data_IF_881076854572
#
_entry.id   IF_881076854572
#
_cell.length_a   1.000
_cell.length_b   1.000
_cell.length_c   1.000
_cell.angle_alpha   90.00
_cell.angle_beta   90.00
_cell.angle_gamma   90.00
#
_symmetry.space_group_name_H-M   'P 1'
#
loop_
_entity.id
_entity.type
_entity.pdbx_description
1 polymer ?
#
# COMPACT_ATOMS: atom_id res chain seq x y z
N UNK A 1 13.01 -10.64 -10.84
CA UNK A 1 13.59 -10.25 -12.18
C UNK A 1 14.92 -10.78 -12.61
N UNK A 2 15.62 -11.00 -13.23
CA UNK A 2 16.63 -11.18 -13.86
C UNK A 2 17.62 -9.55 -13.47
N UNK A 3 17.02 -9.10 -14.43
CA UNK A 3 17.56 -7.41 -14.14
C UNK A 3 17.66 -6.89 -12.97
N UNK A 4 16.90 -7.72 -12.03
CA UNK A 4 16.65 -6.97 -10.36
C UNK A 4 18.52 -7.43 -9.67
N UNK A 5 18.71 -9.11 -10.26
CA UNK A 5 19.83 -9.76 -9.44
C UNK A 5 21.08 -8.44 -9.41
N UNK A 6 21.58 -8.34 -8.25
CA UNK A 6 23.08 -7.37 -8.22
C UNK A 6 22.63 -6.23 -8.27
N UNK A 7 21.18 -5.50 -8.54
CA UNK A 7 21.34 -4.23 -9.17
C UNK A 7 20.46 -3.26 -8.28
N UNK A 8 19.89 -4.26 -7.17
CA UNK A 8 18.77 -3.53 -6.08
C UNK A 8 19.99 -2.49 -4.64
N UNK A 9 21.16 -3.21 -5.13
CA UNK A 9 21.88 -2.26 -4.73
C UNK A 9 22.06 -0.91 -4.65
N UNK A 10 22.04 0.28 -4.10
CA UNK A 10 22.09 1.92 -4.32
C UNK A 10 23.65 1.94 -4.82
N UNK A 11 24.32 2.84 -5.70
CA UNK A 11 24.87 3.01 -6.19
C UNK A 11 26.51 3.49 -4.72
N UNK A 12 27.33 2.27 -4.98
CA UNK A 12 28.35 2.93 -4.02
C UNK A 12 29.33 3.80 -3.58
N UNK A 13 28.63 4.72 -2.72
CA UNK A 13 29.42 6.44 -2.52
C UNK A 13 30.83 6.12 -2.49
N UNK A 14 31.32 5.16 -2.00
CA UNK A 14 33.10 4.86 -2.14
C UNK A 14 33.26 5.43 -3.42
N UNK A 15 32.80 4.45 -4.30
CA UNK A 15 33.02 4.56 -5.82
C UNK A 15 32.54 5.76 -6.54
N UNK A 16 31.24 6.27 -6.05
CA UNK A 16 30.74 6.94 -7.01
C UNK A 16 30.36 8.41 -5.83
N UNK A 17 30.90 9.05 -5.45
CA UNK A 17 30.85 10.19 -4.01
C UNK A 17 29.53 11.14 -4.85
N UNK A 18 28.51 11.31 -4.12
CA UNK A 18 27.65 12.30 -3.89
C UNK A 18 26.71 12.05 -5.42
N UNK A 19 26.80 10.54 -6.07
CA UNK A 19 25.81 10.22 -7.20
C UNK A 19 24.28 10.44 -6.67
N UNK A 20 24.04 9.45 -5.92
CA UNK A 20 22.54 9.58 -5.03
C UNK A 20 22.67 10.42 -4.08
N UNK A 21 21.96 11.82 -4.56
CA UNK A 21 21.90 13.58 -3.74
C UNK A 21 21.06 13.12 -2.18
N UNK A 22 20.38 12.34 -2.75
CA UNK A 22 18.50 11.99 -2.04
C UNK A 22 17.77 10.67 -2.19
N UNK A 23 17.57 9.68 -1.25
CA UNK A 23 16.96 8.59 -1.46
C UNK A 23 15.84 8.73 -0.30
N UNK A 24 14.83 8.42 -0.77
CA UNK A 24 13.68 8.11 0.12
C UNK A 24 12.91 6.81 0.24
N UNK A 25 13.04 5.51 0.67
CA UNK A 25 11.98 4.64 0.49
C UNK A 25 11.02 4.38 1.99
N UNK A 26 10.11 4.26 1.32
CA UNK A 26 8.81 4.68 1.88
C UNK A 26 8.56 2.54 1.73
N UNK A 27 8.14 1.93 3.01
CA UNK A 27 8.05 0.64 3.16
C UNK A 27 6.98 0.28 3.73
N UNK A 28 5.81 -0.79 3.72
CA UNK A 28 4.91 -0.88 3.94
C UNK A 28 4.92 -2.19 5.24
N UNK A 29 4.74 -1.45 6.21
CA UNK A 29 4.60 -2.14 7.87
C UNK A 29 3.40 -3.72 7.67
N UNK A 30 2.85 -3.93 7.05
CA UNK A 30 1.91 -4.85 6.99
C UNK A 30 1.60 -5.82 5.68
N UNK A 31 2.63 -5.84 4.69
CA UNK A 31 2.38 -6.50 3.71
C UNK A 31 3.69 -8.16 4.25
N UNK A 32 2.20 -9.02 3.82
CA UNK A 32 2.75 -10.41 4.28
C UNK A 32 3.00 -11.11 2.40
N UNK A 33 2.43 -10.89 1.88
CA UNK A 33 2.08 -11.82 0.36
C UNK A 33 3.48 -12.54 0.13
N UNK A 34 3.76 -13.16 -0.04
CA UNK A 34 5.45 -14.45 -0.83
C UNK A 34 5.76 -13.56 -2.28
N UNK A 35 4.21 -12.96 -2.83
CA UNK A 35 4.89 -12.58 -4.37
C UNK A 35 5.31 -10.64 -4.10
N UNK A 36 5.03 -10.51 -2.76
CA UNK A 36 5.67 -8.96 -2.52
C UNK A 36 6.99 -9.14 -1.37
N UNK A 37 8.00 -9.30 -1.47
CA UNK A 37 9.15 -9.54 -0.82
C UNK A 37 9.33 -7.79 -0.50
N UNK A 38 10.90 -7.95 0.11
CA UNK A 38 10.93 -6.63 0.61
C UNK A 38 12.63 -6.17 0.11
N UNK A 39 12.33 -5.30 -0.88
CA UNK A 39 14.40 -5.23 -0.75
C UNK A 39 15.12 -4.07 0.05
N UNK A 40 14.95 -4.02 0.86
CA UNK A 40 15.70 -2.99 1.99
C UNK A 40 16.95 -2.11 1.20
N UNK A 41 17.02 -0.89 1.15
CA UNK A 41 17.46 -0.13 0.46
C UNK A 41 19.10 0.10 1.68
N UNK A 42 19.55 -1.19 2.66
CA UNK A 42 20.49 -0.96 3.11
C UNK A 42 21.74 -2.24 2.30
N UNK A 43 22.92 -1.70 2.64
CA UNK A 43 23.73 -1.86 2.19
C UNK A 43 24.25 -3.60 2.43
N UNK A 44 24.78 -4.67 2.21
CA UNK A 44 25.21 -5.75 2.51
C UNK A 44 25.94 -5.77 3.52
N UNK A 45 26.46 -4.80 4.47
CA UNK A 45 26.99 -4.44 5.54
C UNK A 45 26.10 -4.10 6.37
N UNK A 46 24.59 -4.11 6.02
CA UNK A 46 23.26 -3.75 6.64
C UNK A 46 23.57 -2.42 7.24
N UNK A 47 23.99 -1.39 6.69
CA UNK A 47 24.05 -0.16 6.64
C UNK A 47 23.25 1.19 5.56
N UNK A 48 22.49 1.56 6.46
CA UNK A 48 22.07 2.59 5.06
C UNK A 48 23.23 3.77 4.10
N UNK A 49 23.20 3.75 2.76
CA UNK A 49 23.69 4.61 2.49
C UNK A 49 23.74 5.96 2.99
N UNK A 50 24.88 7.08 2.59
CA UNK A 50 24.49 8.27 2.82
C UNK A 50 23.79 9.02 2.18
N UNK A 51 23.05 9.49 2.63
CA UNK A 51 21.44 11.05 2.46
C UNK A 51 20.94 9.62 2.06
N UNK A 52 20.58 8.78 2.35
CA UNK A 52 19.28 7.88 2.10
C UNK A 52 18.44 7.50 3.39
N UNK A 53 17.17 6.93 3.33
CA UNK A 53 16.53 7.12 4.41
C UNK A 53 15.50 6.03 4.06
N UNK A 54 15.05 5.25 5.03
CA UNK A 54 13.79 3.66 4.70
C UNK A 54 12.63 4.11 6.09
N UNK A 55 11.65 4.43 5.55
CA UNK A 55 10.48 5.06 6.39
C UNK A 55 9.57 3.78 6.70
N UNK A 56 8.83 3.06 7.38
CA UNK A 56 7.68 2.46 7.99
C UNK A 56 7.02 2.96 7.78
N UNK A 57 5.90 2.58 7.10
CA UNK A 57 4.18 2.99 6.80
C UNK A 57 3.01 1.97 7.35
N UNK A 58 2.47 2.70 7.76
CA UNK A 58 1.37 1.69 8.08
C UNK A 58 0.52 1.35 6.85
N UNK A 59 0.20 -0.31 7.27
CA UNK A 59 -0.68 -0.55 5.75
C UNK A 59 -0.04 -1.61 4.71
N UNK A 60 -0.78 -1.88 3.74
CA UNK A 60 0.35 -3.34 2.71
C UNK A 60 0.47 -2.69 1.61
N UNK A 61 0.84 -3.02 0.42
CA UNK A 61 1.54 -2.92 -0.55
C UNK A 61 0.85 -1.47 -1.20
N UNK A 62 -0.08 -1.20 -1.88
CA UNK A 62 -0.88 -0.30 -2.34
C UNK A 62 -1.12 1.07 -1.22
N UNK A 63 -0.99 0.42 0.14
CA UNK A 63 -1.54 1.84 1.13
C UNK A 63 -0.55 2.26 1.05
N UNK A 64 0.76 2.16 0.74
CA UNK A 64 2.05 2.45 0.91
C UNK A 64 2.36 3.55 -0.61
N UNK A 65 2.08 2.94 -1.57
CA UNK A 65 2.16 2.67 -3.02
C UNK A 65 1.12 4.07 -3.79
N UNK A 66 0.17 3.53 -3.18
CA UNK A 66 -1.55 3.88 -3.89
C UNK A 66 -1.72 3.04 -4.70
N UNK A 67 -2.86 3.54 -5.11
CA UNK A 67 -3.60 2.24 -6.54
C UNK A 67 -4.68 1.19 -5.81
N UNK A 68 -5.30 1.66 -4.72
CA UNK A 68 -6.41 1.33 -4.21
C UNK A 68 -7.80 2.33 -4.65
N UNK A 69 -8.64 2.25 -4.66
CA UNK A 69 -9.90 3.10 -5.38
C UNK A 69 -10.32 3.09 -4.17
N UNK A 70 -11.65 4.00 -4.34
CA UNK A 70 -12.58 4.41 -3.25
C UNK A 70 -13.10 3.93 -3.08
N UNK A 71 -13.50 3.26 -1.68
CA UNK A 71 -14.16 1.68 -1.01
C UNK A 71 -13.92 0.40 -1.41
N UNK A 72 -12.64 0.46 -1.67
CA UNK A 72 -11.81 -0.83 -1.94
C UNK A 72 -11.52 -1.40 -0.40
N UNK A 73 -11.96 -2.50 -0.36
CA UNK A 73 -12.30 -3.83 0.67
C UNK A 73 -13.02 -2.87 2.13
N UNK A 74 -14.19 -1.58 1.80
CA UNK A 74 -14.69 -0.87 2.30
C UNK A 74 -14.08 0.12 3.12
N UNK A 75 -12.76 0.44 2.76
CA UNK A 75 -12.10 1.29 3.45
C UNK A 75 -12.04 2.43 2.41
N UNK A 76 -12.05 3.88 3.21
CA UNK A 76 -12.02 5.10 2.28
C UNK A 76 -12.83 5.60 1.98
N UNK A 77 -14.29 5.12 2.10
CA UNK A 77 -15.78 5.36 1.68
C UNK A 77 -16.21 6.33 1.50
N UNK A 78 -16.04 7.42 1.82
CA UNK A 78 -16.21 8.91 1.47
C UNK A 78 -15.26 9.48 0.45
N UNK A 79 -14.43 8.45 0.11
CA UNK A 79 -13.22 9.82 -1.21
C UNK A 79 -12.38 8.90 -1.33
N UNK A 80 -10.86 9.46 -2.50
CA UNK A 80 -9.75 8.83 -2.53
C UNK A 80 -9.23 9.65 -0.95
N UNK A 81 -9.38 11.17 -0.87
CA UNK A 81 -9.33 11.77 0.52
C UNK A 81 -8.92 11.45 1.91
N UNK A 82 -9.99 10.17 1.93
CA UNK A 82 -9.24 9.00 2.92
C UNK A 82 -8.89 7.85 2.95
N UNK A 83 -7.51 7.95 2.21
CA UNK A 83 -7.10 6.81 1.85
C UNK A 83 -5.66 6.79 2.71
N UNK A 84 -5.07 5.82 3.04
CA UNK A 84 -3.76 6.63 4.22
C UNK A 84 -2.30 6.42 3.19
N UNK A 85 -2.85 6.43 1.98
CA UNK A 85 -1.42 5.89 0.80
C UNK A 85 -1.60 7.74 0.26
N UNK A 86 -2.30 8.80 0.79
CA UNK A 86 -2.27 9.92 0.48
C UNK A 86 -1.53 11.06 1.61
N UNK A 87 -0.79 10.25 3.22
CA UNK A 87 0.17 10.46 3.61
C UNK A 87 1.12 10.07 3.11
N UNK A 88 1.53 9.09 2.28
CA UNK A 88 2.90 8.44 2.18
C UNK A 88 2.83 9.27 0.47
N UNK A 89 2.33 9.47 -0.16
CA UNK A 89 2.11 10.92 -1.25
C UNK A 89 2.59 12.24 -0.86
N UNK A 90 2.03 12.53 0.13
CA UNK A 90 2.08 14.12 0.88
C UNK A 90 3.94 13.96 1.35
N UNK A 91 4.25 13.09 2.00
CA UNK A 91 5.63 13.37 2.58
C UNK A 91 6.78 12.80 1.04
N UNK A 92 6.10 11.87 0.05
CA UNK A 92 7.31 12.24 -1.22
C UNK A 92 7.13 12.97 -1.81
N UNK A 93 6.10 14.08 -2.10
CA UNK A 93 6.37 15.45 -2.49
C UNK A 93 7.02 15.83 -1.77
N UNK A 94 6.91 16.00 -0.95
CA UNK A 94 7.84 17.13 0.62
C UNK A 94 8.80 16.99 0.59
N UNK A 95 9.39 15.73 0.08
CA UNK A 95 10.92 15.49 -0.13
C UNK A 95 11.38 15.72 -0.85
N UNK A 96 10.82 15.05 -2.24
CA UNK A 96 11.00 15.10 -3.56
C UNK A 96 11.21 16.68 -3.58
N UNK A 97 10.45 17.86 -3.39
CA UNK A 97 10.24 18.96 -3.31
C UNK A 97 11.34 19.33 -2.71
N UNK A 98 11.68 19.27 -1.62
CA UNK A 98 12.66 19.72 -1.10
C UNK A 98 14.14 19.45 -1.43
N UNK A 99 14.23 18.42 -2.45
CA UNK A 99 15.57 17.72 -2.97
C UNK A 99 15.74 18.47 -4.59
N UNK A 100 14.17 19.02 -4.70
CA UNK A 100 14.74 20.29 -6.25
C UNK A 100 13.97 19.36 -7.06
N UNK A 101 13.20 18.85 -6.97
CA UNK A 101 12.30 18.41 -8.19
C UNK A 101 11.59 19.38 -8.55
N UNK A 102 11.40 19.38 -9.88
CA UNK A 102 10.22 20.26 -10.31
C UNK A 102 9.01 20.69 -10.66
N UNK A 103 8.01 20.29 -9.16
CA UNK A 103 7.19 19.89 -8.53
C UNK A 103 6.02 21.51 -8.50
N UNK A 104 4.55 21.15 -9.35
CA UNK A 104 3.52 22.05 -9.05
C UNK A 104 3.14 22.32 -7.77
N UNK A 105 2.99 23.50 -7.68
CA UNK A 105 2.39 24.30 -5.99
C UNK A 105 1.00 24.06 -5.80
N UNK A 106 0.21 24.06 -4.42
CA UNK A 106 -1.14 25.32 -4.86
C UNK A 106 -0.75 26.67 -5.15
N UNK A 107 -1.63 27.14 -5.86
CA UNK A 107 -1.77 28.51 -5.60
C UNK A 107 -1.17 29.68 -4.59
N UNK A 108 -1.62 29.12 -3.80
CA UNK A 108 -1.92 29.87 -2.38
C UNK A 108 -0.78 30.43 -1.86
N UNK A 109 0.47 29.79 -2.39
CA UNK A 109 1.65 29.44 -1.70
C UNK A 109 3.22 29.60 -3.08
N UNK A 110 2.13 30.05 -4.44
CA UNK A 110 3.13 30.56 -4.70
C UNK A 110 4.02 31.95 -4.70
N UNK A 111 4.91 32.22 -4.78
CA UNK A 111 5.41 33.29 -4.69
C UNK A 111 4.61 34.74 -5.80
N UNK A 112 4.78 35.76 -4.83
CA UNK A 112 4.23 37.44 -5.60
C UNK A 112 4.73 37.71 -6.86
N UNK A 113 6.11 37.25 -6.89
CA UNK A 113 6.23 37.30 -8.52
C UNK A 113 6.27 36.41 -9.41
N UNK A 114 5.64 35.67 -9.08
CA UNK A 114 5.19 34.09 -9.99
C UNK A 114 4.09 34.89 -10.30
N UNK A 115 3.29 34.92 -9.53
CA UNK A 115 1.30 35.39 -9.73
C UNK A 115 1.02 35.87 -11.15
N UNK A 116 1.85 37.24 -11.63
CA UNK A 116 1.59 37.75 -12.87
C UNK A 116 2.50 37.06 -13.69
N UNK A 117 3.32 36.51 -13.62
CA UNK A 117 4.20 35.72 -15.01
C UNK A 117 3.32 34.72 -15.61
N UNK A 118 3.50 34.51 -16.81
CA UNK A 118 2.91 33.48 -17.55
C UNK A 118 3.49 32.14 -17.22
N UNK A 119 4.55 32.49 -16.20
CA UNK A 119 5.14 30.80 -15.29
C UNK A 119 4.38 29.89 -14.84
N UNK A 120 2.97 31.37 -14.06
CA UNK A 120 2.24 30.38 -13.22
C UNK A 120 1.21 29.43 -13.69
N UNK A 121 1.20 29.36 -14.94
CA UNK A 121 0.68 27.95 -15.77
C UNK A 121 0.91 26.84 -14.94
N UNK A 122 2.50 26.66 -15.60
CA UNK A 122 3.25 25.33 -15.59
C UNK A 122 3.47 25.25 -13.97
N UNK A 123 3.47 26.27 -13.12
CA UNK A 123 4.04 26.15 -11.35
C UNK A 123 2.95 25.78 -10.51
N UNK A 124 1.77 25.98 -11.21
CA UNK A 124 0.81 26.13 -10.01
C UNK A 124 -0.03 24.60 -10.57
N UNK A 125 -0.76 23.92 -9.30
CA UNK A 125 -1.16 22.31 -9.93
C UNK A 125 -2.30 22.97 -10.33
N UNK A 126 -2.51 21.99 -11.15
CA UNK A 126 -4.53 22.20 -11.71
C UNK A 126 -5.71 21.78 -10.67
N UNK A 127 -6.94 22.07 -10.38
CA UNK A 127 -7.84 21.87 -9.34
C UNK A 127 -8.25 20.29 -9.52
N UNK A 128 -7.83 19.60 -10.65
CA UNK A 128 -7.79 17.99 -10.34
C UNK A 128 -6.93 17.65 -9.71
N UNK A 129 -5.82 18.18 -9.80
CA UNK A 129 -4.78 17.44 -9.01
C UNK A 129 -4.65 18.29 -7.51
N UNK A 130 -5.00 19.66 -6.90
CA UNK A 130 -5.23 19.71 -6.15
C UNK A 130 -6.24 19.01 -5.41
N UNK A 131 -7.73 18.15 -5.77
CA UNK A 131 -8.26 17.12 -5.33
C UNK A 131 -7.52 16.46 -4.74
N UNK A 132 -6.92 15.82 -5.67
CA UNK A 132 -6.15 14.24 -6.11
C UNK A 132 -4.90 14.71 -4.69
N UNK A 133 -4.77 15.84 -4.46
CA UNK A 133 -3.69 15.94 -2.92
C UNK A 133 -4.79 16.46 -1.66
N UNK A 134 -5.83 16.20 -1.83
CA UNK A 134 -6.93 16.16 -0.59
C UNK A 134 -6.49 15.21 0.52
N UNK A 135 -5.95 15.31 1.65
CA UNK A 135 -6.30 14.91 2.77
C UNK A 135 -7.17 14.86 3.63
N UNK A 136 -7.81 13.60 3.96
CA UNK A 136 -9.14 13.96 5.69
C UNK A 136 -8.00 13.97 6.69
N UNK A 137 -8.66 15.39 7.44
CA UNK A 137 -7.77 15.18 8.67
C UNK A 137 -7.75 13.79 9.96
N UNK A 138 -8.90 13.09 9.42
CA UNK A 138 -9.40 11.86 10.32
C UNK A 138 -8.40 10.98 9.58
N UNK A 139 -7.75 11.05 8.47
CA UNK A 139 -6.59 10.09 7.88
C UNK A 139 -4.87 10.64 9.02
N UNK A 140 -4.87 12.15 8.88
CA UNK A 140 -4.19 12.63 9.67
C UNK A 140 -4.02 12.15 11.10
N UNK A 141 -4.51 12.21 11.81
CA UNK A 141 -5.14 11.84 13.27
C UNK A 141 -5.27 10.36 13.44
N UNK A 142 -5.54 9.27 12.94
CA UNK A 142 -5.48 8.00 12.62
C UNK A 142 -3.96 7.46 12.49
N UNK A 143 -3.14 7.66 11.44
CA UNK A 143 -2.03 7.76 10.94
C UNK A 143 -0.94 8.25 12.30
N UNK A 144 -1.07 9.29 12.68
CA UNK A 144 -0.59 9.84 13.89
C UNK A 144 -0.48 8.62 15.35
N UNK A 145 -2.04 8.42 15.28
CA UNK A 145 -2.40 7.18 16.56
C UNK A 145 -1.30 6.36 16.58
N UNK A 146 -1.03 5.55 15.21
CA UNK A 146 -0.72 4.70 14.71
C UNK A 146 1.32 4.84 15.08
N UNK A 147 1.15 5.90 14.90
CA UNK A 147 3.06 6.86 14.46
C UNK A 147 3.07 6.44 16.05
N UNK A 148 2.76 7.46 16.86
CA UNK A 148 2.88 7.66 18.20
C UNK A 148 2.81 6.46 18.87
N UNK A 149 1.71 5.25 18.97
CA UNK A 149 1.19 4.34 19.50
C UNK A 149 1.85 3.18 19.70
N UNK A 150 2.14 2.66 18.29
CA UNK A 150 2.58 1.37 17.49
C UNK A 150 4.02 1.21 17.25
N UNK A 151 4.75 2.64 17.02
CA UNK A 151 5.97 2.55 16.53
C UNK A 151 7.09 1.60 18.23
N UNK A 152 7.90 1.18 17.97
CA UNK A 152 8.90 1.31 19.18
C UNK A 152 10.13 2.34 19.43
N UNK A 153 10.06 2.50 20.40
CA UNK A 153 11.00 4.17 21.21
C UNK A 153 10.43 5.31 21.34
N UNK A 154 9.17 5.16 20.87
CA UNK A 154 8.48 6.37 21.04
C UNK A 154 7.48 6.80 22.69
N UNK A 155 8.58 7.95 23.00
CA UNK A 155 7.91 8.35 24.39
C UNK A 155 6.37 8.71 24.18
N UNK A 156 5.55 8.50 25.37
CA UNK A 156 4.37 8.13 25.60
C UNK A 156 3.84 9.45 25.28
N UNK A 157 4.29 10.64 25.77
CA UNK A 157 4.11 12.43 26.25
C UNK A 157 5.08 13.06 24.35
N UNK A 158 5.40 12.85 23.32
CA UNK A 158 5.39 13.32 22.44
C UNK A 158 4.59 13.72 21.94
N UNK A 159 3.74 15.66 22.40
CA UNK A 159 2.77 16.17 21.62
C UNK A 159 3.07 16.31 20.16
N UNK A 160 1.71 16.25 19.03
CA UNK A 160 1.88 16.18 17.73
C UNK A 160 2.03 17.77 17.75
N UNK A 161 2.76 18.47 17.87
CA UNK A 161 2.54 20.11 17.88
C UNK A 161 2.40 20.45 16.10
N UNK A 162 2.09 21.55 15.61
CA UNK A 162 1.51 21.89 14.33
C UNK A 162 2.50 22.25 13.70
N UNK A 163 4.05 21.27 13.84
CA UNK A 163 5.11 21.67 12.71
C UNK A 163 5.39 21.02 11.72
N UNK A 164 5.94 20.82 10.79
CA UNK A 164 5.87 20.34 9.68
C UNK A 164 6.42 18.49 10.50
N UNK A 165 5.61 17.76 9.26
CA UNK A 165 5.81 15.92 9.45
C UNK A 165 7.12 15.82 9.62
N UNK A 166 7.98 15.09 10.08
CA UNK A 166 9.36 14.59 10.24
C UNK A 166 8.89 12.78 10.54
N UNK A 167 9.67 12.41 9.73
CA UNK A 167 9.86 10.69 10.14
C UNK A 167 10.38 10.25 11.52
N UNK A 168 10.10 9.69 11.98
CA UNK A 168 10.51 8.98 13.61
C UNK A 168 11.97 7.99 13.40
N UNK A 169 12.73 8.36 13.88
CA UNK A 169 14.09 7.95 14.07
C UNK A 169 14.15 6.68 15.13
N UNK A 170 13.73 5.64 14.50
CA UNK A 170 13.74 4.91 15.21
C UNK A 170 15.23 4.11 15.91
N UNK A 171 15.02 3.42 16.99
CA UNK A 171 16.36 2.86 17.48
C UNK A 171 16.43 0.82 16.78
N UNK A 172 15.29 0.22 16.37
CA UNK A 172 15.15 -0.67 15.90
C UNK A 172 15.59 -0.78 14.34
N UNK A 173 16.39 -2.15 13.83
CA UNK A 173 16.44 -2.53 12.68
C UNK A 173 15.21 -2.43 11.98
N UNK A 174 15.29 -2.09 10.84
CA UNK A 174 13.92 -2.58 9.44
C UNK A 174 13.40 -3.82 10.26
N UNK A 175 14.14 -4.89 10.23
CA UNK A 175 13.37 -5.97 10.39
C UNK A 175 12.49 -7.04 11.60
N UNK A 176 13.17 -6.08 12.53
CA UNK A 176 12.81 -5.61 14.05
C UNK A 176 11.45 -4.60 14.01
N UNK A 177 11.55 -3.63 13.59
CA UNK A 177 10.32 -3.34 13.17
C UNK A 177 8.91 -3.41 12.21
N UNK A 178 9.44 -4.39 11.43
CA UNK A 178 8.16 -4.87 10.64
C UNK A 178 8.27 -5.82 11.18
N UNK A 179 8.37 -6.89 12.31
CA UNK A 179 8.25 -7.93 13.05
C UNK A 179 7.05 -7.06 13.93
N UNK A 180 7.55 -6.34 14.78
CA UNK A 180 7.10 -5.17 15.48
C UNK A 180 5.34 -4.97 15.34
N UNK A 181 5.51 -4.31 13.61
CA UNK A 181 3.68 -4.11 13.74
C UNK A 181 2.95 -5.34 12.66
N UNK A 182 4.07 -6.45 12.60
CA UNK A 182 2.88 -7.57 12.09
C UNK A 182 2.46 -8.17 13.40
N UNK A 183 3.27 -7.75 14.75
CA UNK A 183 2.09 -7.92 15.62
C UNK A 183 0.88 -7.19 16.16
N UNK A 184 0.93 -5.92 15.86
CA UNK A 184 -0.20 -5.12 15.79
C UNK A 184 -0.74 -5.29 14.96
N UNK A 185 -0.95 -5.83 13.94
CA UNK A 185 -1.91 -6.20 12.51
C UNK A 185 -2.51 -7.84 12.90
N UNK A 186 -1.97 -8.66 13.35
CA UNK A 186 -2.29 -9.71 14.03
C UNK A 186 -3.20 -9.75 15.00
N UNK A 187 -2.87 -8.80 16.15
CA UNK A 187 -3.64 -8.50 17.13
C UNK A 187 -5.31 -7.57 16.62
N UNK A 188 -4.88 -6.92 15.73
CA UNK A 188 -6.33 -6.37 15.15
C UNK A 188 -6.89 -7.93 14.49
N UNK A 189 -5.73 -8.39 14.10
CA UNK A 189 -6.74 -9.65 13.23
C UNK A 189 -7.40 -10.64 14.23
N UNK A 190 -7.21 -11.00 15.05
CA UNK A 190 -7.68 -11.94 16.41
C UNK A 190 -8.67 -11.04 16.91
N UNK A 191 -8.54 -9.82 17.29
CA UNK A 191 -9.99 -9.12 17.34
C UNK A 191 -11.01 -8.94 16.91
N UNK A 192 -10.60 -8.68 15.07
CA UNK A 192 -11.80 -8.77 14.29
C UNK A 192 -12.15 -10.23 13.63
N UNK A 193 -11.25 -10.87 13.07
CA UNK A 193 -11.54 -11.93 12.46
C UNK A 193 -11.74 -13.34 13.22
N UNK A 194 -10.98 -13.51 14.69
CA UNK A 194 -11.18 -15.03 15.26
C UNK A 194 -12.06 -14.57 16.35
N UNK A 195 -12.46 -13.15 17.21
CA UNK A 195 -13.18 -13.25 18.24
C UNK A 195 -14.61 -13.32 17.82
N UNK A 196 -14.58 -14.54 18.45
CA UNK A 196 -16.70 -15.06 18.41
C UNK A 196 -16.56 -16.12 19.34
N UNK A 197 -17.20 -15.11 20.69
CA UNK A 197 -17.54 -16.43 21.62
C UNK A 197 -18.48 -17.72 21.52
N UNK A 198 -19.23 -17.71 20.49
CA UNK A 198 -20.44 -18.36 20.20
C UNK A 198 -20.74 -19.47 18.81
N UNK A 199 -19.64 -19.17 18.20
CA UNK A 199 -19.39 -19.83 16.89
C UNK A 199 -19.80 -19.81 15.46
N UNK A 200 -20.57 -18.70 15.82
CA UNK A 200 -21.07 -18.09 14.51
C UNK A 200 -21.71 -16.50 13.62
N UNK A 201 -20.74 -15.63 15.11
CA UNK A 201 -21.27 -14.53 15.19
C UNK A 201 -19.81 -13.88 15.15
N UNK A 202 -18.98 -13.92 14.51
CA UNK A 202 -17.44 -13.16 13.75
C UNK A 202 -17.75 -12.23 14.06
N UNK A 203 -16.43 -11.30 14.53
CA UNK A 203 -16.74 -9.81 14.84
C UNK A 203 -16.68 -9.22 14.11
N UNK A 204 -15.95 -9.86 12.85
CA UNK A 204 -15.98 -8.68 11.34
C UNK A 204 -17.51 -8.29 10.49
N UNK A 205 -18.21 -9.87 10.80
CA UNK A 205 -19.54 -9.60 9.78
C UNK A 205 -20.57 -8.44 10.51
N UNK A 206 -19.95 -7.92 11.29
CA UNK A 206 -20.77 -6.57 11.78
C UNK A 206 -19.74 -4.79 11.94
N UNK A 207 -18.77 -5.51 11.51
CA UNK A 207 -17.57 -3.96 11.01
C UNK A 207 -17.80 -3.09 9.54
N UNK A 208 -17.86 -2.29 10.21
CA UNK A 208 -17.98 -1.19 9.11
C UNK A 208 -17.26 -0.94 7.79
N UNK A 209 -15.82 -2.29 7.64
CA UNK A 209 -15.40 -1.92 6.85
C UNK A 209 -16.11 -3.14 6.02
N UNK A 210 -16.86 -4.48 6.78
CA UNK A 210 -17.15 -5.38 5.72
C UNK A 210 -18.16 -5.18 5.67
N UNK A 211 -19.40 -3.99 6.12
CA UNK A 211 -20.50 -4.09 5.62
C UNK A 211 -20.71 -3.88 4.70
N UNK A 212 -19.42 -2.54 4.44
CA UNK A 212 -19.43 -1.38 2.99
C UNK A 212 -18.93 -1.83 2.10
N UNK A 213 -18.10 -2.83 2.28
CA UNK A 213 -17.02 -3.65 1.46
C UNK A 213 -18.18 -3.70 -0.17
N UNK A 214 -17.27 -3.50 -1.17
CA UNK A 214 -17.86 -3.94 -2.50
C UNK A 214 -18.43 -5.83 -2.62
N UNK A 215 -19.72 -5.99 -3.30
CA UNK A 215 -20.33 -7.19 -3.55
C UNK A 215 -20.72 -7.25 -5.14
N UNK A 216 -19.88 -7.53 -5.89
CA UNK A 216 -20.79 -7.58 -7.36
C UNK A 216 -21.63 -8.83 -7.27
N UNK A 217 -22.95 -9.09 -7.87
CA UNK A 217 -23.54 -10.19 -7.86
C UNK A 217 -22.96 -11.29 -9.31
N UNK A 218 -22.99 -12.38 -9.00
CA UNK A 218 -22.53 -13.18 -10.45
C UNK A 218 -23.23 -13.16 -11.30
N UNK A 219 -24.50 -12.28 -11.49
CA UNK A 219 -24.37 -12.03 -13.08
C UNK A 219 -23.73 -10.68 -12.99
N UNK A 220 -23.83 -9.84 -12.67
CA UNK A 220 -22.82 -8.64 -13.10
C UNK A 220 -21.80 -8.83 -13.18
N UNK A 221 -20.70 -9.89 -12.24
CA UNK A 221 -19.15 -10.44 -12.61
C UNK A 221 -19.62 -11.04 -14.49
N UNK A 222 -20.68 -11.55 -14.57
CA UNK A 222 -20.54 -11.82 -15.75
C UNK A 222 -20.78 -11.31 -17.16
N UNK A 223 -21.97 -9.97 -16.79
CA UNK A 223 -21.31 -9.07 -18.14
C UNK A 223 -20.27 -8.12 -17.69
N UNK A 224 -20.01 -7.83 -16.62
CA UNK A 224 -18.30 -6.95 -16.92
C UNK A 224 -17.47 -7.95 -17.46
N UNK A 225 -17.51 -9.36 -17.61
CA UNK A 225 -16.15 -9.93 -18.09
C UNK A 225 -16.50 -9.99 -19.38
N UNK A 226 -17.89 -10.49 -19.93
CA UNK A 226 -18.50 -9.90 -21.68
C UNK A 226 -17.65 -8.84 -22.21
N UNK A 227 -18.23 -7.87 -21.54
CA UNK A 227 -17.68 -6.28 -21.90
C UNK A 227 -15.99 -6.31 -21.69
N UNK A 228 -15.27 -6.88 -20.94
CA UNK A 228 -13.99 -6.91 -21.00
C UNK A 228 -13.44 -7.62 -22.15
N UNK A 229 -14.01 -9.14 -22.51
CA UNK A 229 -14.00 -9.33 -23.44
C UNK A 229 -13.98 -9.03 -24.87
N UNK A 230 -15.19 -8.37 -24.99
CA UNK A 230 -15.36 -7.49 -26.01
C UNK A 230 -14.19 -6.16 -26.54
N UNK A 231 -13.98 -5.60 -25.48
CA UNK A 231 -13.25 -4.23 -25.42
C UNK A 231 -11.84 -4.75 -25.76
N UNK A 232 -10.97 -6.30 -25.35
CA UNK A 232 -9.37 -7.31 -25.43
C UNK A 232 -9.86 -7.11 -27.06
N UNK A 233 -10.99 -7.98 -27.59
CA UNK A 233 -10.82 -8.09 -28.81
C UNK A 233 -11.09 -6.97 -30.40
N UNK A 234 -11.66 -5.54 -30.05
CA UNK A 234 -11.60 -4.57 -29.99
C UNK A 234 -10.30 -3.96 -30.30
N UNK A 235 -9.71 -3.98 -29.01
CA UNK A 235 -7.97 -3.95 -28.93
C UNK A 235 -7.32 -4.25 -29.96
N UNK A 236 -7.40 -5.86 -29.82
CA UNK A 236 -6.51 -6.80 -31.09
C UNK A 236 -6.96 -5.76 -32.29
N UNK A 237 -8.11 -5.85 -32.92
CA UNK A 237 -8.55 -5.58 -34.04
C UNK A 237 -8.01 -4.38 -34.14
N UNK A 238 -8.02 -3.10 -33.93
CA UNK A 238 -7.41 -1.91 -33.55
C UNK A 238 -5.78 -2.08 -33.83
N UNK A 239 -4.97 -3.58 -33.15
CA UNK A 239 -3.58 -3.22 -33.33
C UNK A 239 -3.48 -3.50 -34.83
N UNK A 240 -4.45 -4.47 -35.46
CA UNK A 240 -4.15 -5.45 -36.60
C UNK A 240 -4.16 -4.10 -37.81
N UNK A 241 -5.14 -3.34 -37.58
CA UNK A 241 -5.45 -2.09 -38.71
C UNK A 241 -4.49 -0.87 -38.69
N UNK A 242 -4.16 -0.79 -37.15
CA UNK A 242 -3.20 0.49 -37.14
C UNK A 242 -2.24 0.21 -36.18
N UNK A 243 -0.93 -0.47 -36.81
CA UNK A 243 -0.55 -1.20 -35.88
C UNK A 243 1.14 0.24 -35.53
N UNK A 244 1.42 0.75 -36.31
CA UNK A 244 2.09 1.84 -35.85
C UNK A 244 1.73 2.76 -34.53
N UNK A 245 0.52 3.44 -34.59
CA UNK A 245 -0.07 3.83 -33.31
C UNK A 245 -0.43 2.85 -32.17
N UNK A 246 -0.48 1.82 -32.29
CA UNK A 246 -0.79 0.49 -31.14
C UNK A 246 0.42 0.12 -30.53
N UNK A 247 1.34 0.59 -31.16
CA UNK A 247 2.80 0.01 -30.40
C UNK A 247 2.94 0.60 -28.96
N UNK A 248 2.32 1.77 -28.94
CA UNK A 248 2.27 2.71 -28.09
C UNK A 248 0.93 2.43 -26.58
N UNK A 249 0.15 1.48 -27.24
CA UNK A 249 -1.31 1.57 -26.32
C UNK A 249 -1.38 0.26 -25.78
N UNK A 250 -0.99 0.34 -23.97
CA UNK A 250 -1.27 -0.94 -23.37
C UNK A 250 -1.96 -1.45 -23.49
N UNK A 251 -2.41 -2.99 -23.30
CA UNK A 251 -4.04 -3.37 -23.49
C UNK A 251 -4.91 -3.11 -22.24
N UNK A 252 -5.95 -3.20 -22.22
CA UNK A 252 -6.87 -3.18 -21.14
C UNK A 252 -6.76 -3.59 -20.05
N UNK A 253 -6.81 -2.68 -18.38
CA UNK A 253 -6.58 -3.44 -17.42
C UNK A 253 -7.10 -4.90 -17.48
N UNK A 254 -6.74 -5.58 -16.75
CA UNK A 254 -6.91 -7.23 -16.57
C UNK A 254 -8.13 -6.50 -15.63
N UNK A 255 -9.11 -7.63 -16.11
CA UNK A 255 -10.54 -7.55 -14.92
C UNK A 255 -10.31 -7.89 -14.04
N UNK A 256 -10.62 -7.65 -12.67
CA UNK A 256 -10.92 -7.77 -11.85
C UNK A 256 -12.12 -7.64 -10.72
N UNK A 257 -13.07 -8.40 -10.54
CA UNK A 257 -14.59 -8.59 -9.87
C UNK A 257 -14.08 -7.64 -8.43
N UNK A 258 -14.88 -7.06 -8.23
CA UNK A 258 -15.21 -6.30 -6.87
C UNK A 258 -15.98 -7.09 -5.61
N UNK A 259 -15.20 -8.31 -6.02
CA UNK A 259 -16.01 -9.39 -4.83
C UNK A 259 -15.32 -9.31 -3.30
N UNK A 260 -15.27 -7.70 -2.60
CA UNK A 260 -14.28 -7.85 -1.49
C UNK A 260 -15.04 -8.45 -0.16
N UNK A 261 -16.20 -8.37 -0.20
CA UNK A 261 -16.97 -9.39 0.97
C UNK A 261 -16.22 -11.24 1.01
N UNK A 262 -16.13 -11.30 -0.50
CA UNK A 262 -16.05 -12.73 -0.06
C UNK A 262 -14.91 -12.88 0.04
N UNK A 263 -14.01 -12.04 -0.39
CA UNK A 263 -12.37 -12.18 -0.22
C UNK A 263 -11.86 -11.69 0.98
N UNK A 264 -12.39 -10.69 1.96
CA UNK A 264 -12.72 -10.69 3.00
C UNK A 264 -12.65 -11.89 3.85
N UNK A 265 -14.17 -12.06 3.81
CA UNK A 265 -14.59 -13.39 4.42
C UNK A 265 -13.94 -14.51 4.62
N UNK A 266 -13.23 -14.96 3.55
CA UNK A 266 -12.39 -16.07 2.92
C UNK A 266 -11.17 -15.64 3.79
N UNK A 267 -9.96 -14.03 3.66
CA UNK A 267 -9.43 -14.21 4.63
C UNK A 267 -9.22 -14.47 6.46
N UNK A 268 -10.21 -14.01 6.30
CA UNK A 268 -11.15 -14.14 8.12
C UNK A 268 -10.87 -15.89 8.57
N UNK A 269 -11.84 -16.06 7.56
CA UNK A 269 -11.69 -17.47 7.89
C UNK A 269 -10.31 -18.34 7.98
N UNK A 270 -9.30 -18.25 7.01
CA UNK A 270 -7.89 -18.17 7.32
C UNK A 270 -7.15 -18.46 8.00
N UNK A 271 -7.38 -16.89 8.76
CA UNK A 271 -6.81 -16.15 9.50
C UNK A 271 -6.94 -17.21 10.94
N UNK A 272 -8.80 -17.49 11.20
CA UNK A 272 -8.74 -18.19 12.48
C UNK A 272 -8.72 -19.23 12.45
N UNK A 273 -8.48 -20.14 11.34
CA UNK A 273 -8.22 -21.50 11.30
C UNK A 273 -6.59 -21.53 11.62
N UNK A 274 -5.88 -20.59 10.97
CA UNK A 274 -4.50 -20.88 11.27
C UNK A 274 -4.01 -20.31 12.80
N UNK A 275 -4.45 -19.49 13.43
CA UNK A 275 -4.31 -19.02 14.67
C UNK A 275 -5.25 -19.63 16.08
N UNK A 276 -6.02 -20.50 15.13
CA UNK A 276 -7.05 -21.59 16.31
C UNK A 276 -5.96 -22.78 16.54
N UNK A 277 -5.43 -23.60 15.05
CA UNK A 277 -4.93 -24.30 14.55
C UNK A 277 -5.81 -25.59 14.19
N UNK A 278 -6.81 -25.11 13.99
CA UNK A 278 -8.37 -25.50 13.55
C UNK A 278 -8.19 -26.01 12.14
N UNK A 279 -8.36 -27.60 11.49
CA UNK A 279 -8.31 -28.01 10.05
C UNK A 279 -8.86 -27.93 9.29
N UNK A 280 -8.95 -26.96 7.83
CA UNK A 280 -10.19 -26.24 7.23
C UNK A 280 -10.86 -27.17 6.61
N UNK A 281 -12.18 -27.12 6.34
CA UNK A 281 -12.92 -27.72 5.43
C UNK A 281 -12.47 -27.82 4.19
N UNK A 282 -11.65 -28.28 3.69
CA UNK A 282 -11.08 -28.33 2.30
C UNK A 282 -12.33 -28.47 1.24
N UNK A 283 -12.20 -27.52 0.16
CA UNK A 283 -12.77 -27.57 -0.82
C UNK A 283 -12.85 -28.24 -2.02
N UNK A 284 -11.06 -28.18 -2.17
CA UNK A 284 -10.72 -29.08 -3.07
C UNK A 284 -9.22 -30.19 -3.11
N UNK A 285 -8.87 -30.74 -3.78
CA UNK A 285 -7.88 -32.24 -3.56
C UNK A 285 -6.46 -31.20 -3.75
N UNK A 286 -6.19 -30.22 -4.26
CA UNK A 286 -5.20 -29.38 -4.45
C UNK A 286 -4.66 -28.40 -2.92
N UNK A 287 -6.26 -28.08 -2.24
CA UNK A 287 -5.73 -27.54 -1.13
C UNK A 287 -6.14 -28.56 0.32
N UNK A 288 -5.90 -29.30 -0.20
CA UNK A 288 -5.75 -30.53 1.08
C UNK A 288 -4.16 -30.77 1.10
N UNK A 289 -3.76 -30.92 -0.33
CA UNK A 289 -2.03 -31.32 -0.34
C UNK A 289 -1.16 -30.08 0.25
N UNK A 290 -1.59 -29.00 -0.16
CA UNK A 290 -1.06 -28.21 0.58
C UNK A 290 -1.21 -27.57 2.05
N UNK A 291 -2.19 -28.21 2.52
CA UNK A 291 -2.49 -27.65 3.72
C UNK A 291 -1.70 -29.01 4.85
N UNK A 292 -1.88 -30.14 4.20
CA UNK A 292 -1.17 -31.27 4.77
C UNK A 292 -0.08 -31.39 4.68
N UNK A 293 0.91 -31.35 3.38
CA UNK A 293 2.30 -31.25 3.32
C UNK A 293 3.25 -30.23 3.94
N UNK A 294 2.25 -29.19 3.83
CA UNK A 294 3.21 -28.13 3.98
C UNK A 294 3.46 -27.70 6.07
N UNK A 295 2.15 -28.05 6.94
CA UNK A 295 2.08 -28.36 7.91
C UNK A 295 2.96 -28.76 8.49
N UNK A 296 2.79 -29.93 8.07
CA UNK A 296 3.86 -31.14 9.09
C UNK A 296 5.53 -31.50 8.50
N UNK A 297 5.60 -30.34 7.94
CA UNK A 297 6.99 -30.12 6.99
C UNK A 297 8.04 -29.21 8.62
N UNK A 298 7.03 -28.85 9.50
CA UNK A 298 7.86 -28.16 11.23
C UNK A 298 8.12 -29.46 11.82
N UNK A 299 9.61 -29.61 11.05
CA UNK A 299 10.97 -30.16 12.14
C UNK A 299 10.30 -30.41 13.09
N UNK A 300 10.73 -30.72 14.22
CA UNK A 300 10.38 -30.88 15.53
C UNK A 300 11.62 -30.88 16.01
N UNK A 301 11.52 -29.32 16.91
CA UNK A 301 12.99 -29.13 17.69
C UNK A 301 13.46 -30.13 18.70
#
# INVERSE_FOLDING_TARGET
>A
MDWADDTQLLPDARRFPNLVKCCRHFVAGFEQRSCFPLDSIRNENGQYPANTYEVVYPGVHSDVGGGYPQNDQGKAREGTHELVSQIVLHDLYAAAFAAGAPLQVPEEVLPDTYKNSSEKFWRTLSESTNTDFKVNPRVVERFNAWRLKTLPGVAADVSVEDSAYEPLRLNTTVEDTLTDQLGWITGWRIGRYVNDPQGDNDSYKRQPFFTGANEVSAYDEGEQRKDYESKQQEVVKNRLNNREAAMNYPGPRIYEPQIDKTQLKQAAEEFKSDYTGQKRKQTSWQGTVTDVALRDARLPA
#
